data_IF_635755891984
#
_entry.id   IF_635755891984
#
_cell.length_a   1.000
_cell.length_b   1.000
_cell.length_c   1.000
_cell.angle_alpha   90.00
_cell.angle_beta   90.00
_cell.angle_gamma   90.00
#
_symmetry.space_group_name_H-M   'P 1'
#
loop_
_entity.id
_entity.type
_entity.pdbx_description
1 polymer ?
#
# COMPACT_ATOMS: atom_id res chain seq x y z
N UNK A 1 11.01 -6.87 -1.35
CA UNK A 1 11.73 -6.03 -0.37
C UNK A 1 13.44 -5.26 -1.02
N UNK A 2 14.28 -6.13 -1.51
CA UNK A 2 15.51 -5.52 -2.36
C UNK A 2 15.13 -5.27 -3.31
N UNK A 3 14.56 -5.18 -4.35
CA UNK A 3 13.75 -4.44 -5.14
C UNK A 3 13.16 -2.82 -4.82
N UNK A 4 12.53 -3.02 -4.35
CA UNK A 4 11.20 -1.82 -3.58
C UNK A 4 12.55 -0.76 -2.87
N UNK A 5 13.37 -1.04 -2.06
CA UNK A 5 15.02 -0.05 -1.69
C UNK A 5 15.53 0.06 -2.67
N UNK A 6 16.07 -0.51 -3.92
CA UNK A 6 16.72 0.11 -5.18
C UNK A 6 15.88 0.85 -5.84
N UNK A 7 14.50 0.73 -6.00
CA UNK A 7 13.78 2.27 -6.57
C UNK A 7 13.38 3.14 -5.62
N UNK A 8 13.97 3.18 -4.94
CA UNK A 8 13.39 4.18 -3.87
C UNK A 8 11.98 4.45 -3.17
N UNK A 9 11.35 3.39 -3.66
CA UNK A 9 9.57 2.88 -3.47
C UNK A 9 9.62 3.47 -1.84
N UNK A 10 9.18 4.28 -1.61
CA UNK A 10 8.45 4.67 -0.27
C UNK A 10 7.20 3.60 0.46
N UNK A 11 6.80 3.34 -0.32
CA UNK A 11 5.28 2.79 -0.46
C UNK A 11 5.36 1.31 -1.20
N UNK A 12 4.96 0.31 -0.52
CA UNK A 12 4.65 -1.04 -1.12
C UNK A 12 3.27 -0.96 -1.29
N UNK A 13 2.46 -1.76 -1.75
CA UNK A 13 0.93 -2.32 -2.08
C UNK A 13 0.92 -3.57 -1.79
N UNK A 14 0.48 -4.24 -1.17
CA UNK A 14 0.07 -5.88 -0.92
C UNK A 14 -1.61 -5.83 -1.26
N UNK A 15 -1.66 -6.61 -2.50
CA UNK A 15 -2.99 -6.74 -3.01
C UNK A 15 -2.48 -8.87 -3.06
N UNK A 16 -3.93 -9.30 -1.72
CA UNK A 16 -4.30 -10.66 -2.19
C UNK A 16 -5.28 -11.08 -2.60
N UNK A 17 -5.93 -12.62 -2.90
CA UNK A 17 -7.01 -12.67 -3.01
C UNK A 17 -8.27 -11.94 -1.59
N UNK A 18 -7.59 -12.31 -0.24
CA UNK A 18 -8.03 -11.72 0.85
C UNK A 18 -8.58 -10.37 0.90
N UNK A 19 -7.24 -9.58 0.32
CA UNK A 19 -7.58 -7.85 0.32
C UNK A 19 -8.53 -7.39 -0.91
N UNK A 20 -8.80 -8.32 -1.86
CA UNK A 20 -9.29 -8.43 -3.00
C UNK A 20 -11.10 -8.91 -2.21
N UNK A 21 -11.24 -9.72 -1.64
CA UNK A 21 -12.21 -10.24 -1.34
C UNK A 21 -12.97 -9.30 -0.01
N UNK A 22 -12.19 -8.67 1.11
CA UNK A 22 -12.54 -8.02 1.80
C UNK A 22 -12.49 -6.47 1.54
N UNK A 23 -12.39 -5.86 -0.18
CA UNK A 23 -12.05 -4.40 -0.30
C UNK A 23 -11.09 -3.69 0.80
N UNK A 24 -10.39 -4.40 0.71
CA UNK A 24 -9.20 -3.88 1.79
C UNK A 24 -7.47 -4.14 1.59
N UNK A 25 -6.75 -2.85 1.19
CA UNK A 25 -5.69 -3.28 0.81
C UNK A 25 -4.61 -3.10 1.98
N UNK A 26 -3.12 -3.82 1.86
CA UNK A 26 -2.11 -3.37 2.91
C UNK A 26 -1.48 -2.68 2.43
N UNK A 27 -0.84 -1.22 2.63
CA UNK A 27 0.11 -0.54 2.32
C UNK A 27 0.92 -0.60 3.28
N UNK A 28 2.61 -1.28 3.23
CA UNK A 28 3.30 -1.43 3.73
C UNK A 28 4.32 -0.18 3.28
N UNK A 29 4.77 0.75 3.99
CA UNK A 29 5.73 1.89 4.38
C UNK A 29 7.13 1.27 4.74
N UNK A 30 7.95 1.18 3.37
CA UNK A 30 9.36 0.49 3.43
C UNK A 30 10.47 1.64 4.39
N UNK A 31 10.11 2.83 4.00
CA UNK A 31 10.63 3.59 4.90
C UNK A 31 10.84 4.11 6.28
N UNK A 32 9.47 3.64 7.11
CA UNK A 32 9.58 3.65 8.46
C UNK A 32 9.06 2.10 8.58
N UNK A 33 8.84 1.16 7.82
CA UNK A 33 8.61 -0.06 8.36
C UNK A 33 7.62 -0.31 8.43
N UNK A 34 6.06 0.88 8.54
CA UNK A 34 5.23 0.74 9.12
C UNK A 34 4.29 -0.43 8.38
N UNK A 35 3.09 -0.93 8.42
CA UNK A 35 2.05 -1.66 7.57
C UNK A 35 0.79 -1.28 8.15
N UNK A 36 -0.47 -0.68 7.42
CA UNK A 36 -1.84 -0.09 7.24
C UNK A 36 -2.41 -0.86 6.10
N UNK A 37 -3.44 -0.64 7.10
CA UNK A 37 -4.49 -1.60 6.08
C UNK A 37 -5.81 -0.44 5.57
N UNK A 38 -5.73 -0.10 4.66
CA UNK A 38 -6.86 0.70 3.88
C UNK A 38 -7.69 0.28 3.41
N UNK A 39 -9.05 0.36 3.06
CA UNK A 39 -9.89 0.18 2.43
C UNK A 39 -9.62 0.37 1.17
N UNK A 40 -10.31 -0.48 0.22
CA UNK A 40 -9.86 0.06 -1.44
C UNK A 40 -10.31 1.28 -1.61
N UNK A 41 -11.84 1.55 -1.58
CA UNK A 41 -12.51 2.59 -1.40
C UNK A 41 -11.66 3.61 -1.44
N UNK A 42 -11.38 3.98 -0.01
CA UNK A 42 -10.44 4.70 0.56
C UNK A 42 -9.07 4.84 -0.28
N UNK A 43 -8.30 3.85 -1.12
CA UNK A 43 -7.64 4.14 -1.97
C UNK A 43 -7.35 4.88 -2.96
N UNK A 44 -8.25 5.21 -3.54
CA UNK A 44 -8.37 6.47 -4.47
C UNK A 44 -8.15 7.62 -3.73
N UNK A 45 -8.97 8.22 -2.78
CA UNK A 45 -8.95 9.24 -1.97
C UNK A 45 -7.20 9.48 -1.46
N UNK A 46 -6.35 8.10 -0.96
CA UNK A 46 -5.20 8.31 -0.54
C UNK A 46 -4.21 8.26 -1.84
N UNK A 47 -4.53 8.04 -3.22
CA UNK A 47 -3.90 8.30 -4.22
C UNK A 47 -3.62 9.89 -4.76
N UNK A 48 -5.53 10.29 -4.53
CA UNK A 48 -5.49 11.36 -5.25
C UNK A 48 -5.22 12.79 -4.06
N UNK A 49 -4.82 12.15 -2.99
CA UNK A 49 -4.52 13.48 -2.10
C UNK A 49 -2.94 13.63 -1.70
N UNK A 50 -2.35 12.68 -2.78
CA UNK A 50 -0.38 12.14 -2.94
C UNK A 50 -0.44 13.28 -3.81
N UNK A 51 -1.10 13.98 -4.20
CA UNK A 51 -1.02 15.23 -5.61
C UNK A 51 -0.68 16.83 -5.20
#
# INVERSE_FOLDING_TARGET
MREANKIGASLAIIIGDKELKDKSVQIKDLKNGQQESIPFDSIISYIQGLN
#
